data_IF_579391006187
#
_entry.id   IF_579391006187
#
_cell.length_a   1.000
_cell.length_b   1.000
_cell.length_c   1.000
_cell.angle_alpha   90.00
_cell.angle_beta   90.00
_cell.angle_gamma   90.00
#
_symmetry.space_group_name_H-M   'P 1'
#
loop_
_entity.id
_entity.type
_entity.pdbx_description
1 polymer ?
#
# COMPACT_ATOMS: atom_id res chain seq x y z
N UNK A 1 28.31 8.35 -16.09
CA UNK A 1 26.70 8.66 -15.29
C UNK A 1 26.71 7.08 -15.12
N UNK A 2 25.83 7.11 -13.62
CA UNK A 2 25.28 6.20 -12.81
C UNK A 2 24.42 5.37 -13.15
N UNK A 3 24.29 4.38 -13.46
CA UNK A 3 22.64 3.18 -13.27
C UNK A 3 22.67 2.46 -12.70
N UNK A 4 21.10 2.49 -12.05
CA UNK A 4 20.95 1.86 -11.16
C UNK A 4 20.97 0.23 -11.60
N UNK A 5 21.87 -0.50 -10.65
CA UNK A 5 22.28 -2.13 -10.52
C UNK A 5 22.74 -2.33 -9.49
N UNK A 6 22.07 -3.81 -9.10
CA UNK A 6 22.33 -4.03 -7.10
C UNK A 6 22.01 -3.10 -6.45
N UNK A 7 22.88 -3.43 -5.69
CA UNK A 7 23.22 -2.06 -4.44
C UNK A 7 24.03 -0.78 -4.51
N UNK A 8 25.06 -0.85 -5.61
CA UNK A 8 25.66 -0.05 -5.85
C UNK A 8 26.24 0.86 -6.95
N UNK A 9 25.50 0.21 -8.57
CA UNK A 9 25.33 0.79 -9.06
C UNK A 9 26.49 0.69 -10.13
N UNK A 10 26.44 1.13 -11.73
CA UNK A 10 27.40 0.32 -12.52
C UNK A 10 27.65 2.29 -13.53
N UNK A 11 29.26 2.42 -13.02
CA UNK A 11 29.84 3.90 -13.78
C UNK A 11 29.69 3.09 -15.61
N UNK A 12 28.94 3.99 -16.04
CA UNK A 12 29.03 4.04 -17.67
C UNK A 12 29.98 5.36 -17.99
N UNK A 13 31.02 5.24 -18.95
CA UNK A 13 31.50 6.14 -19.79
C UNK A 13 31.16 6.40 -21.42
N UNK A 14 30.08 7.24 -21.34
CA UNK A 14 29.52 7.33 -23.42
C UNK A 14 30.56 8.53 -23.75
N UNK A 15 30.73 7.11 -24.70
CA UNK A 15 32.03 7.72 -25.83
C UNK A 15 31.55 9.37 -26.68
N UNK A 16 32.06 10.33 -26.39
CA UNK A 16 31.32 11.65 -27.20
C UNK A 16 31.22 11.84 -28.79
N UNK A 17 31.41 10.76 -29.14
CA UNK A 17 31.82 10.36 -31.04
C UNK A 17 30.30 9.42 -30.75
N UNK A 18 29.79 9.26 -29.59
CA UNK A 18 28.13 8.21 -30.21
C UNK A 18 27.01 9.32 -29.90
N UNK A 19 26.28 9.32 -31.22
CA UNK A 19 24.52 9.66 -31.26
C UNK A 19 23.83 9.17 -29.75
N UNK A 20 23.58 9.88 -28.73
CA UNK A 20 23.41 9.08 -28.07
C UNK A 20 22.43 10.59 -27.43
N UNK A 21 21.18 10.38 -27.06
CA UNK A 21 19.83 10.49 -26.15
C UNK A 21 19.94 10.45 -25.09
N UNK A 22 20.07 10.38 -23.82
CA UNK A 22 19.88 10.58 -22.63
C UNK A 22 18.02 10.49 -22.05
N UNK A 23 17.37 9.93 -21.68
CA UNK A 23 15.71 10.38 -21.22
C UNK A 23 15.95 9.63 -19.77
N UNK A 24 15.72 10.56 -18.94
CA UNK A 24 15.48 10.16 -17.72
C UNK A 24 14.40 11.05 -16.99
N UNK A 25 13.75 10.74 -16.03
CA UNK A 25 12.31 11.12 -15.12
C UNK A 25 12.34 12.79 -14.97
N UNK A 26 11.59 13.47 -14.77
CA UNK A 26 11.76 14.40 -13.92
C UNK A 26 12.12 14.80 -13.06
N UNK A 27 13.02 15.03 -11.68
CA UNK A 27 13.45 15.25 -10.54
C UNK A 27 12.51 15.49 -9.92
N UNK A 28 12.28 15.25 -8.75
CA UNK A 28 10.80 15.30 -8.05
C UNK A 28 11.71 15.83 -6.48
N UNK A 29 11.22 16.77 -5.98
CA UNK A 29 11.97 17.53 -4.44
C UNK A 29 10.73 16.64 -3.30
N UNK A 30 11.98 15.80 -2.18
CA UNK A 30 11.24 15.15 -1.76
C UNK A 30 10.04 16.52 -0.29
N UNK A 31 9.05 15.37 -0.17
CA UNK A 31 8.57 16.58 0.64
C UNK A 31 8.91 16.46 2.53
N UNK A 32 8.83 17.32 2.58
CA UNK A 32 9.47 17.57 3.85
C UNK A 32 9.01 17.13 5.14
N UNK A 33 7.87 17.02 5.16
CA UNK A 33 7.03 16.34 6.35
C UNK A 33 6.29 15.41 6.00
N UNK A 34 6.82 14.46 5.66
CA UNK A 34 5.70 13.34 4.91
C UNK A 34 4.17 13.13 5.56
N UNK A 35 4.51 12.72 6.72
CA UNK A 35 3.33 12.28 7.45
C UNK A 35 2.59 13.22 7.78
N UNK A 36 2.83 14.55 8.40
CA UNK A 36 1.86 15.63 7.84
C UNK A 36 1.15 15.50 6.59
N UNK A 37 1.93 15.62 5.75
CA UNK A 37 1.47 15.81 4.14
C UNK A 37 0.31 14.49 3.63
N UNK A 38 0.46 13.29 4.27
CA UNK A 38 -0.31 12.08 4.42
C UNK A 38 -1.91 12.84 5.08
N UNK A 39 -1.51 13.42 6.74
CA UNK A 39 -2.97 13.56 7.24
C UNK A 39 -3.50 14.95 6.67
N UNK A 40 -2.51 15.14 5.83
CA UNK A 40 -3.50 16.91 4.85
C UNK A 40 -4.46 16.11 3.89
N UNK A 41 -3.86 15.12 3.54
CA UNK A 41 -4.23 14.62 1.84
C UNK A 41 -5.47 13.46 2.90
N UNK A 42 -5.12 13.30 3.77
CA UNK A 42 -6.06 11.84 4.45
C UNK A 42 -7.44 13.04 5.05
N UNK A 43 -7.62 14.06 5.16
CA UNK A 43 -8.44 15.32 6.14
C UNK A 43 -8.97 16.17 4.58
N UNK A 44 -8.15 16.09 4.02
CA UNK A 44 -8.76 17.13 2.62
C UNK A 44 -8.48 16.06 1.15
N UNK A 45 -9.43 15.50 1.37
CA UNK A 45 -9.74 14.21 0.42
C UNK A 45 -9.80 14.70 -1.53
N UNK A 46 -9.84 14.24 -2.35
CA UNK A 46 -10.25 14.58 -3.83
C UNK A 46 -11.54 13.68 -4.17
N UNK A 47 -12.70 14.70 -4.23
CA UNK A 47 -13.74 14.03 -5.21
C UNK A 47 -14.71 13.14 -3.97
N UNK A 48 -14.43 13.06 -2.69
CA UNK A 48 -14.94 12.41 -1.99
C UNK A 48 -15.01 12.88 -0.23
N UNK A 49 -15.96 12.43 0.76
CA UNK A 49 -15.95 12.37 2.30
C UNK A 49 -14.53 12.09 2.50
N UNK A 50 -13.99 13.26 3.82
CA UNK A 50 -12.87 13.28 4.68
C UNK A 50 -13.49 11.69 5.21
N UNK A 51 -12.40 10.97 5.83
CA UNK A 51 -12.15 9.85 6.81
C UNK A 51 -12.90 10.09 7.75
N UNK A 52 -12.55 11.20 8.25
CA UNK A 52 -13.79 11.66 9.86
C UNK A 52 -14.99 11.33 9.37
N UNK A 53 -15.29 12.07 8.43
CA UNK A 53 -16.76 11.84 7.66
C UNK A 53 -17.42 10.37 7.72
N UNK A 54 -16.43 9.62 6.96
CA UNK A 54 -16.53 8.44 7.14
C UNK A 54 -16.90 7.70 8.28
N UNK A 55 -16.28 7.60 8.96
CA UNK A 55 -15.72 7.24 10.46
C UNK A 55 -17.18 7.59 11.25
N UNK A 56 -17.51 8.86 11.28
CA UNK A 56 -18.33 9.14 12.11
C UNK A 56 -20.05 8.83 11.57
N UNK A 57 -20.31 8.81 9.94
CA UNK A 57 -21.31 8.01 8.98
C UNK A 57 -21.82 6.70 9.52
N UNK A 58 -21.01 5.74 10.20
CA UNK A 58 -21.01 4.06 10.88
C UNK A 58 -21.30 3.91 11.84
N UNK A 59 -21.05 5.03 12.34
CA UNK A 59 -21.39 4.75 14.15
C UNK A 59 -20.86 3.51 14.67
N UNK A 60 -20.58 2.52 14.30
CA UNK A 60 -20.07 1.87 14.94
C UNK A 60 -19.13 0.66 14.07
N UNK A 61 -17.64 0.72 13.61
CA UNK A 61 -16.69 0.35 13.22
C UNK A 61 -16.26 -0.68 14.59
N UNK A 62 -16.00 -2.03 14.02
CA UNK A 62 -15.59 -3.26 14.89
C UNK A 62 -14.35 -3.46 13.97
N UNK A 63 -13.97 -3.29 12.81
CA UNK A 63 -12.84 -4.11 11.80
C UNK A 63 -12.45 -2.68 10.63
N UNK A 64 -11.12 -2.45 10.69
CA UNK A 64 -10.97 -1.99 9.50
C UNK A 64 -9.35 -2.86 9.03
N UNK A 65 -9.34 -2.93 8.13
CA UNK A 65 -8.71 -3.81 6.96
C UNK A 65 -8.16 -2.40 6.17
N UNK A 66 -6.53 -2.50 6.43
CA UNK A 66 -5.37 -1.31 5.61
C UNK A 66 -4.85 -2.16 4.65
N UNK A 67 -4.86 -2.25 3.52
CA UNK A 67 -4.45 -3.12 2.39
C UNK A 67 -2.69 -2.24 1.90
N UNK A 68 -1.96 -2.79 2.13
CA UNK A 68 -0.03 -2.00 1.71
C UNK A 68 0.53 -2.95 0.46
N UNK A 69 0.95 -2.05 -0.11
CA UNK A 69 2.05 -3.09 -1.12
C UNK A 69 2.94 -3.68 -0.42
N UNK A 70 3.16 -5.41 -1.15
CA UNK A 70 4.11 -6.05 -0.76
C UNK A 70 5.65 -5.38 -0.59
N UNK A 71 6.58 -6.44 -0.33
CA UNK A 71 7.83 -6.00 0.15
C UNK A 71 8.81 -5.78 -1.92
N UNK A 72 7.90 -6.28 -3.00
CA UNK A 72 8.19 -6.05 -4.17
C UNK A 72 7.97 -4.47 -4.50
N UNK A 73 7.12 -3.66 -4.18
CA UNK A 73 7.08 -2.51 -4.10
C UNK A 73 7.70 -1.49 -3.36
N UNK A 74 8.44 -0.35 -4.20
CA UNK A 74 9.19 0.75 -3.52
C UNK A 74 8.26 1.83 -2.68
N UNK A 75 7.44 1.18 -2.27
CA UNK A 75 5.92 2.12 -1.49
C UNK A 75 7.07 2.90 0.42
N UNK A 76 6.48 4.09 0.19
CA UNK A 76 7.06 4.49 1.62
C UNK A 76 6.14 3.86 2.64
N UNK A 77 5.53 2.85 3.10
CA UNK A 77 4.35 2.05 3.37
C UNK A 77 4.43 2.44 4.98
N UNK A 78 5.75 2.48 5.50
CA UNK A 78 5.58 2.82 6.87
C UNK A 78 4.99 4.26 7.08
N UNK A 79 5.51 5.58 6.35
CA UNK A 79 5.43 6.64 6.25
C UNK A 79 3.68 6.89 6.10
N UNK A 80 3.16 6.07 5.61
CA UNK A 80 1.66 5.97 4.95
C UNK A 80 0.87 5.42 6.15
N UNK A 81 1.06 4.08 6.45
CA UNK A 81 0.68 3.68 7.28
C UNK A 81 0.92 4.77 9.11
N UNK A 82 1.63 5.02 9.00
CA UNK A 82 2.05 5.74 10.94
C UNK A 82 0.86 6.97 10.39
N UNK A 83 1.22 8.07 9.21
CA UNK A 83 0.30 8.97 9.09
C UNK A 83 -1.67 8.32 9.14
N UNK A 84 -1.73 6.96 8.82
CA UNK A 84 -3.16 6.83 8.63
C UNK A 84 -3.66 6.07 10.09
N UNK A 85 -3.00 6.09 10.60
CA UNK A 85 -3.15 4.91 11.69
C UNK A 85 -3.29 6.33 12.90
N UNK A 86 -2.10 7.21 13.12
CA UNK A 86 -2.62 8.66 13.71
C UNK A 86 -3.68 9.33 13.69
N UNK A 87 -4.67 9.70 11.87
CA UNK A 87 -5.95 10.32 11.93
C UNK A 87 -6.57 9.02 12.73
N UNK A 88 -6.74 7.36 12.34
CA UNK A 88 -7.46 6.77 12.62
C UNK A 88 -8.03 6.74 14.21
N UNK A 89 -6.86 6.32 14.95
CA UNK A 89 -6.89 6.33 16.19
C UNK A 89 -7.32 8.14 16.84
N UNK A 90 -7.09 9.11 16.49
CA UNK A 90 -7.59 10.29 16.71
C UNK A 90 -8.98 10.65 16.23
N UNK A 91 -10.09 9.58 15.73
CA UNK A 91 -11.31 9.16 15.20
C UNK A 91 -11.50 7.99 15.86
N UNK A 92 -11.14 7.72 17.08
CA UNK A 92 -11.57 7.22 17.75
C UNK A 92 -11.60 5.09 17.56
N UNK A 93 -10.80 5.26 16.62
CA UNK A 93 -10.59 3.49 15.78
C UNK A 93 -9.32 3.06 16.88
N UNK A 94 -9.89 1.66 17.81
CA UNK A 94 -8.66 1.10 18.52
C UNK A 94 -7.78 0.10 17.45
N UNK A 95 -6.48 0.06 17.89
CA UNK A 95 -5.75 -0.55 17.44
C UNK A 95 -5.82 -2.31 17.16
N UNK A 96 -6.21 -2.43 18.40
CA UNK A 96 -7.11 -3.70 18.09
C UNK A 96 -7.91 -4.45 17.23
N UNK A 97 -8.86 -3.23 16.25
CA UNK A 97 -9.90 -3.48 15.13
C UNK A 97 -9.12 -3.35 13.62
N UNK A 98 -7.69 -3.02 14.41
CA UNK A 98 -6.99 -2.60 12.90
C UNK A 98 -6.53 -4.09 12.46
N UNK A 99 -6.34 -4.12 11.04
CA UNK A 99 -5.79 -5.49 10.31
C UNK A 99 -4.92 -4.86 9.11
N UNK A 100 -4.08 -5.04 8.85
CA UNK A 100 -3.03 -4.81 7.62
C UNK A 100 -2.90 -5.81 6.81
N UNK A 101 -3.17 -6.42 5.59
CA UNK A 101 -3.21 -6.73 4.91
C UNK A 101 -2.13 -7.22 3.89
N UNK A 102 -1.35 -7.33 3.71
CA UNK A 102 0.34 -7.29 2.91
C UNK A 102 -0.72 -8.08 1.38
N UNK A 103 -0.62 -7.05 0.41
CA UNK A 103 -1.36 -7.27 -0.86
C UNK A 103 0.22 -7.92 -1.91
N UNK A 104 -0.03 -9.43 -1.40
CA UNK A 104 1.13 -9.74 -2.15
C UNK A 104 0.32 -10.23 -3.54
N UNK A 105 -0.08 -10.60 -4.45
CA UNK A 105 -1.11 -10.82 -5.49
C UNK A 105 -0.49 -12.02 -5.81
N UNK A 106 0.07 -12.33 -6.48
CA UNK A 106 0.53 -14.28 -6.67
C UNK A 106 1.89 -14.57 -6.34
N UNK A 107 2.65 -13.02 -5.84
CA UNK A 107 4.09 -13.55 -4.90
C UNK A 107 3.96 -14.39 -3.47
N UNK A 108 5.01 -14.95 -2.82
CA UNK A 108 5.06 -15.13 -1.85
C UNK A 108 4.64 -14.25 -0.72
N UNK A 109 4.66 -14.89 0.27
CA UNK A 109 4.51 -14.30 1.48
C UNK A 109 5.46 -13.62 1.90
N UNK A 110 5.65 -12.37 1.75
CA UNK A 110 6.48 -11.24 2.70
C UNK A 110 7.12 -11.93 4.17
N UNK A 111 8.59 -11.80 4.25
CA UNK A 111 9.38 -12.77 5.23
C UNK A 111 9.81 -11.27 5.88
N UNK A 112 9.80 -12.17 7.54
CA UNK A 112 9.91 -10.86 8.57
C UNK A 112 10.61 -9.45 8.61
N UNK A 113 11.76 -9.76 7.61
CA UNK A 113 13.12 -8.81 7.40
C UNK A 113 12.30 -7.80 6.02
N UNK A 114 11.28 -8.25 5.43
CA UNK A 114 10.75 -7.57 4.16
C UNK A 114 9.71 -7.14 4.86
N UNK A 115 8.70 -7.33 5.85
CA UNK A 115 8.00 -6.75 6.81
C UNK A 115 7.88 -5.88 8.00
N UNK A 116 9.45 -5.68 8.45
CA UNK A 116 10.12 -4.61 9.18
C UNK A 116 10.29 -3.60 7.79
N UNK A 117 10.65 -3.77 6.63
CA UNK A 117 11.15 -2.84 5.62
C UNK A 117 9.86 -2.27 5.03
N UNK A 118 8.64 -2.77 5.05
CA UNK A 118 7.11 -2.24 4.60
C UNK A 118 6.57 -1.74 5.57
N UNK A 119 6.57 -1.94 7.14
CA UNK A 119 6.13 -1.16 8.37
C UNK A 119 7.24 -0.82 8.62
N UNK A 120 8.36 -0.74 8.63
CA UNK A 120 9.13 0.01 9.88
C UNK A 120 8.82 -0.15 11.41
N UNK A 121 9.15 0.99 11.95
CA UNK A 121 8.99 1.04 13.67
C UNK A 121 7.60 1.11 14.04
N UNK A 122 6.47 1.07 13.08
CA UNK A 122 5.14 1.07 13.48
C UNK A 122 4.57 0.44 14.29
N UNK A 123 4.33 0.72 15.48
CA UNK A 123 4.10 -0.19 16.58
C UNK A 123 2.59 -1.37 16.36
N UNK A 124 3.22 -2.68 15.64
CA UNK A 124 2.32 -3.40 15.05
C UNK A 124 1.13 -4.34 16.45
N UNK A 125 2.07 -3.74 17.72
CA UNK A 125 1.68 -4.82 18.87
C UNK A 125 0.20 -5.17 19.46
N UNK A 126 -0.58 -4.28 18.97
CA UNK A 126 -1.78 -4.96 18.50
C UNK A 126 -2.56 -4.51 17.25
N UNK A 127 -1.93 -4.18 16.47
CA UNK A 127 -2.23 -4.49 15.25
C UNK A 127 -2.51 -5.80 14.43
N UNK A 128 -3.03 -5.99 13.59
CA UNK A 128 -2.91 -7.67 13.29
C UNK A 128 -2.30 -7.34 11.67
N UNK A 129 -1.35 -8.32 11.68
CA UNK A 129 -0.57 -8.42 9.98
C UNK A 129 -1.17 -9.75 9.29
N UNK A 130 -1.02 -9.43 8.26
CA UNK A 130 -1.79 -10.74 7.33
C UNK A 130 -1.06 -10.92 5.75
N UNK A 131 -0.55 -11.65 5.77
CA UNK A 131 -0.09 -11.77 4.30
C UNK A 131 -1.23 -12.50 3.56
N UNK A 132 -1.65 -11.59 2.01
CA UNK A 132 -2.61 -12.28 1.16
C UNK A 132 -1.52 -13.61 0.63
N UNK A 133 -2.36 -14.40 0.47
CA UNK A 133 -2.18 -15.74 -0.24
C UNK A 133 -3.13 -16.57 -1.60
N UNK A 134 -3.23 -15.88 -2.59
CA UNK A 134 -4.31 -16.02 -3.53
C UNK A 134 -4.49 -17.66 -3.65
N UNK A 135 -3.17 -18.61 -3.46
CA UNK A 135 -3.31 -20.45 -3.40
C UNK A 135 -4.23 -20.52 -2.12
N UNK A 136 -4.66 -19.95 -0.98
CA UNK A 136 -4.92 -20.23 0.41
C UNK A 136 -6.85 -19.95 0.06
N UNK A 137 -7.45 -21.00 -0.45
CA UNK A 137 -9.12 -20.60 -0.84
C UNK A 137 -10.06 -20.46 0.44
N UNK A 138 -9.00 -21.16 1.93
CA UNK A 138 -9.41 -20.09 3.24
C UNK A 138 -9.42 -19.31 4.02
N UNK A 139 -8.78 -18.25 2.67
CA UNK A 139 -8.78 -16.91 3.02
C UNK A 139 -9.53 -16.30 2.23
N UNK A 140 -10.38 -16.56 0.79
CA UNK A 140 -10.63 -16.38 -0.25
C UNK A 140 -12.38 -16.21 0.44
N UNK A 141 -13.06 -15.64 -0.56
CA UNK A 141 -14.28 -15.52 -0.58
C UNK A 141 -14.86 -14.84 -2.57
N UNK A 142 -15.41 -15.62 -2.83
CA UNK A 142 -16.13 -15.39 -3.82
C UNK A 142 -16.77 -14.11 -3.98
N UNK A 143 -17.04 -13.18 -5.13
CA UNK A 143 -17.85 -12.47 -5.01
C UNK A 143 -19.08 -12.39 -5.46
N UNK A 144 -19.56 -13.45 -6.19
CA UNK A 144 -20.56 -14.06 -6.79
C UNK A 144 -20.96 -14.91 -5.97
N UNK A 145 -22.65 -15.04 -6.53
CA UNK A 145 -23.70 -16.69 -6.66
C UNK A 145 -23.43 -17.39 -7.48
N UNK A 146 -22.99 -18.49 -7.71
CA UNK A 146 -23.17 -19.49 -8.83
C UNK A 146 -21.63 -19.27 -9.86
N UNK A 147 -21.70 -20.40 -10.79
CA UNK A 147 -20.98 -20.77 -11.88
C UNK A 147 -20.17 -19.61 -12.79
N UNK A 148 -19.00 -18.98 -12.22
CA UNK A 148 -18.92 -18.21 -13.44
C UNK A 148 -17.55 -18.64 -14.32
N UNK A 149 -17.53 -18.58 -15.58
CA UNK A 149 -16.43 -18.55 -16.44
C UNK A 149 -15.26 -18.09 -15.78
N UNK A 150 -15.53 -16.80 -14.94
CA UNK A 150 -14.16 -16.43 -14.58
C UNK A 150 -14.20 -16.08 -13.27
N UNK A 151 -14.40 -16.53 -12.23
CA UNK A 151 -14.94 -16.16 -10.44
C UNK A 151 -13.64 -15.35 -10.13
N UNK A 152 -14.28 -14.48 -9.65
CA UNK A 152 -13.68 -13.55 -8.73
C UNK A 152 -13.54 -13.45 -7.17
N UNK A 153 -12.47 -13.61 -6.70
CA UNK A 153 -11.96 -13.94 -5.66
C UNK A 153 -11.46 -12.91 -4.93
N UNK A 154 -11.84 -12.57 -3.56
CA UNK A 154 -11.13 -11.88 -3.05
C UNK A 154 -10.83 -12.53 -0.83
N UNK A 155 -9.51 -11.20 -1.12
CA UNK A 155 -9.18 -11.64 0.92
C UNK A 155 -10.31 -11.42 1.69
N UNK A 156 -11.05 -12.73 2.30
CA UNK A 156 -11.98 -12.39 3.18
C UNK A 156 -11.89 -11.41 4.45
N UNK A 157 -10.86 -11.15 4.60
CA UNK A 157 -10.81 -10.01 5.97
C UNK A 157 -10.71 -8.57 5.06
N UNK A 158 -10.63 -8.69 3.95
CA UNK A 158 -10.92 -7.36 3.17
C UNK A 158 -12.46 -6.98 3.16
N UNK A 159 -13.27 -8.28 2.16
CA UNK A 159 -14.62 -7.84 2.12
C UNK A 159 -15.50 -7.86 3.42
N UNK A 160 -15.12 -8.49 4.47
CA UNK A 160 -15.66 -8.44 5.55
C UNK A 160 -15.19 -7.37 6.25
N UNK A 161 -14.44 -6.39 6.23
CA UNK A 161 -14.33 -5.40 6.95
C UNK A 161 -15.04 -4.49 7.30
N UNK A 162 -15.50 -3.21 8.53
CA UNK A 162 -16.61 -2.33 8.24
C UNK A 162 -15.60 -1.29 7.54
N UNK A 163 -14.79 -1.07 7.56
CA UNK A 163 -13.73 0.29 6.81
C UNK A 163 -12.59 -0.44 6.14
N UNK A 164 -12.76 -0.31 4.89
CA UNK A 164 -11.77 -1.05 4.03
C UNK A 164 -10.87 0.04 3.60
N UNK A 165 -9.62 0.37 3.65
CA UNK A 165 -8.67 1.27 3.37
C UNK A 165 -8.03 0.91 1.89
N UNK A 166 -7.51 1.39 1.06
CA UNK A 166 -6.25 0.51 0.01
C UNK A 166 -5.36 2.02 0.23
N UNK A 167 -3.62 1.40 0.34
CA UNK A 167 -2.83 2.51 0.02
C UNK A 167 -1.79 1.90 -1.20
N UNK A 168 -0.67 2.35 -1.82
CA UNK A 168 -0.52 2.58 -2.68
C UNK A 168 0.23 3.42 -3.61
N UNK A 169 0.98 3.47 -4.35
CA UNK A 169 1.40 4.34 -4.63
C UNK A 169 1.07 3.80 -6.67
N UNK A 170 1.77 5.78 -7.17
CA UNK A 170 1.22 5.95 -8.60
C UNK A 170 2.52 5.52 -9.52
N UNK A 171 2.51 4.54 -10.19
CA UNK A 171 3.53 4.98 -11.42
C UNK A 171 2.81 4.40 -12.69
N UNK A 172 4.01 4.40 -13.87
CA UNK A 172 3.59 3.99 -14.89
C UNK A 172 3.51 2.28 -14.98
N UNK A 173 3.08 1.27 -15.53
CA UNK A 173 3.20 0.02 -15.41
C UNK A 173 3.19 -0.04 -16.89
N UNK A 174 4.02 -0.83 -17.45
CA UNK A 174 3.95 -1.42 -19.17
C UNK A 174 2.76 -2.04 -19.56
N UNK A 175 1.97 -2.57 -19.22
CA UNK A 175 0.96 -3.29 -19.16
C UNK A 175 -0.60 -2.71 -19.37
N UNK A 176 -0.35 -2.18 -18.00
CA UNK A 176 -1.77 -1.77 -16.97
C UNK A 176 -2.14 -0.04 -17.14
N UNK A 177 -1.00 0.65 -17.81
CA UNK A 177 -1.08 2.21 -17.95
C UNK A 177 -0.39 2.76 -16.75
N UNK A 178 -1.16 2.34 -15.51
CA UNK A 178 -0.24 3.40 -14.04
C UNK A 178 -1.21 1.58 -12.96
N UNK A 179 -0.24 1.50 -11.75
CA UNK A 179 -0.70 0.98 -10.92
C UNK A 179 -0.83 2.03 -9.66
#
# INVERSE_FOLDING_TARGET
MKLDYGKDGIELTIDPNWNTKIIKPVKQLPIENPIKAIRDAIKNPVGDLSLKAIIKKRKKIKSVCIVVSDATRPVPTHLIIEGLLRELLDYGIQEKKIRILIATGLHRPSNREELKRILGTVSTRDVKIVNHVAADKKSLIALHNGDLENPIYINKYYYESDLKILTGYVEPHFFFGFS
#
